data_IF_511605118593
#
_entry.id   IF_511605118593
#
_cell.length_a   1.000
_cell.length_b   1.000
_cell.length_c   1.000
_cell.angle_alpha   90.00
_cell.angle_beta   90.00
_cell.angle_gamma   90.00
#
_symmetry.space_group_name_H-M   'P 1'
#
loop_
_entity.id
_entity.type
_entity.pdbx_description
1 polymer ?
#
# COMPACT_ATOMS: atom_id res chain seq x y z
N UNK A 1 27.07 1.37 -2.67
CA UNK A 1 25.64 1.27 -2.85
C UNK A 1 25.14 1.45 -4.11
N UNK A 2 24.86 0.99 -4.87
CA UNK A 2 24.14 0.69 -6.18
C UNK A 2 22.90 1.53 -6.72
N UNK A 3 22.92 2.70 -7.44
CA UNK A 3 22.04 3.42 -7.70
C UNK A 3 20.91 2.93 -8.37
N UNK A 4 19.74 2.77 -8.31
CA UNK A 4 18.92 1.87 -8.94
C UNK A 4 18.82 2.81 -10.61
N UNK A 5 19.30 2.08 -11.47
CA UNK A 5 19.07 2.82 -13.08
C UNK A 5 17.51 3.36 -13.10
N UNK A 6 17.18 4.68 -14.06
CA UNK A 6 16.25 5.24 -14.12
C UNK A 6 15.38 3.81 -15.32
N UNK A 7 15.50 3.07 -15.18
CA UNK A 7 15.59 1.62 -16.21
C UNK A 7 14.60 0.68 -15.40
N UNK A 8 15.19 0.29 -14.48
CA UNK A 8 14.62 -1.10 -13.70
C UNK A 8 13.02 -0.95 -13.11
N UNK A 9 12.73 -2.45 -13.92
CA UNK A 9 11.72 -2.36 -13.26
C UNK A 9 10.50 -1.90 -12.03
N UNK A 10 9.45 -1.32 -11.89
CA UNK A 10 9.14 -0.98 -10.39
C UNK A 10 9.15 -2.67 -9.77
N UNK A 11 9.49 -2.09 -8.71
CA UNK A 11 9.79 -3.01 -7.31
C UNK A 11 8.28 -2.56 -6.63
N UNK A 12 7.04 -3.28 -6.60
CA UNK A 12 6.07 -2.83 -5.46
C UNK A 12 5.66 -3.48 -4.12
N UNK A 13 5.65 -3.88 -3.16
CA UNK A 13 6.13 -4.17 -2.12
C UNK A 13 4.37 -3.71 -1.33
N UNK A 14 3.74 -5.24 -1.28
CA UNK A 14 2.37 -4.97 -0.24
C UNK A 14 2.85 -5.15 1.21
N UNK A 15 2.72 -4.33 2.04
CA UNK A 15 3.18 -4.28 3.28
C UNK A 15 2.05 -3.98 4.59
N UNK A 16 1.67 -4.74 5.55
CA UNK A 16 1.24 -4.55 6.58
C UNK A 16 2.23 -4.55 7.92
N UNK A 17 2.20 -3.88 8.91
CA UNK A 17 2.87 -3.89 9.88
C UNK A 17 1.70 -3.86 11.57
N UNK A 18 2.27 -4.67 12.37
CA UNK A 18 1.69 -5.15 13.13
C UNK A 18 2.60 -3.89 14.26
N UNK A 19 1.96 -3.60 15.55
CA UNK A 19 2.69 -2.92 16.52
C UNK A 19 2.28 -3.44 17.98
N UNK A 20 3.11 -2.87 19.30
CA UNK A 20 2.55 -3.11 20.14
C UNK A 20 2.01 -2.19 20.71
N UNK A 21 0.66 -2.29 21.15
CA UNK A 21 -0.19 -1.30 22.05
C UNK A 21 0.67 -0.26 22.91
N UNK A 22 0.51 1.29 22.95
CA UNK A 22 1.27 1.81 24.05
C UNK A 22 0.65 1.09 25.42
N UNK A 23 1.30 1.77 26.55
CA UNK A 23 0.96 1.17 28.14
C UNK A 23 0.74 2.46 28.51
N UNK A 24 0.54 3.11 29.24
CA UNK A 24 0.08 4.48 29.70
C UNK A 24 -0.68 4.11 31.41
N UNK A 25 -0.19 5.11 32.22
CA UNK A 25 -1.20 4.97 33.19
C UNK A 25 -2.33 6.09 33.03
N UNK A 26 -3.62 5.68 33.80
CA UNK A 26 -4.83 6.30 33.33
C UNK A 26 -5.74 6.28 34.94
N UNK A 27 -6.08 7.75 35.11
CA UNK A 27 -7.07 7.81 36.00
C UNK A 27 -8.49 7.34 35.91
N UNK A 28 -8.76 7.18 34.69
CA UNK A 28 -10.23 6.65 34.37
C UNK A 28 -10.68 5.82 33.45
N UNK A 29 -11.19 5.12 33.06
CA UNK A 29 -11.55 4.08 31.63
C UNK A 29 -12.40 5.52 30.67
N UNK A 30 -12.62 4.98 29.69
CA UNK A 30 -13.09 5.01 28.43
C UNK A 30 -12.65 6.48 27.76
N UNK A 31 -13.31 7.25 26.70
CA UNK A 31 -12.11 8.64 25.75
C UNK A 31 -11.46 9.49 26.56
N UNK A 32 -10.39 8.90 26.90
CA UNK A 32 -9.19 10.41 27.14
C UNK A 32 -8.20 10.71 26.31
N UNK A 33 -7.75 11.86 26.62
CA UNK A 33 -6.44 12.27 25.88
C UNK A 33 -4.86 11.95 27.29
N UNK A 34 -4.39 11.25 26.58
CA UNK A 34 -3.01 10.26 27.13
C UNK A 34 -1.91 11.59 27.17
N UNK A 35 -1.15 12.33 28.23
CA UNK A 35 -0.34 12.68 28.24
C UNK A 35 1.06 12.41 28.32
N UNK A 36 2.30 12.53 27.64
CA UNK A 36 3.49 12.02 27.30
C UNK A 36 3.80 11.72 28.56
N UNK A 37 3.70 12.11 30.01
CA UNK A 37 4.38 11.65 31.25
C UNK A 37 3.43 10.97 31.34
N UNK A 38 2.28 10.34 30.77
CA UNK A 38 1.28 8.75 31.59
C UNK A 38 1.87 7.69 30.59
N UNK A 39 2.95 7.95 29.99
CA UNK A 39 3.22 7.03 28.78
C UNK A 39 4.20 6.36 29.55
N UNK A 40 3.94 4.73 29.83
CA UNK A 40 5.02 4.03 30.33
C UNK A 40 6.01 3.09 29.43
N UNK A 41 5.59 2.59 28.00
CA UNK A 41 5.91 1.92 27.24
C UNK A 41 5.00 2.65 25.79
N UNK A 42 5.83 3.48 24.96
CA UNK A 42 5.32 3.65 23.64
C UNK A 42 5.15 2.19 22.53
N UNK A 43 4.40 2.47 21.71
CA UNK A 43 4.18 1.69 20.40
C UNK A 43 5.29 1.25 19.53
N UNK A 44 6.27 0.05 19.18
CA UNK A 44 6.64 -0.24 18.61
C UNK A 44 6.07 -1.02 17.72
N UNK A 45 6.87 -1.72 16.60
CA UNK A 45 6.76 -2.67 15.86
C UNK A 45 6.80 -3.89 16.17
N UNK A 46 6.27 -4.64 16.35
CA UNK A 46 6.56 -5.97 16.77
C UNK A 46 6.57 -7.00 15.37
N UNK A 47 5.52 -6.80 14.46
CA UNK A 47 5.65 -7.47 12.98
C UNK A 47 5.22 -6.97 12.09
N UNK A 48 5.86 -7.63 10.89
CA UNK A 48 5.56 -7.21 9.42
C UNK A 48 5.32 -8.37 8.27
N UNK A 49 4.39 -8.31 7.92
CA UNK A 49 4.04 -9.35 6.13
C UNK A 49 3.87 -8.58 5.06
N UNK A 50 4.81 -9.10 4.36
CA UNK A 50 5.13 -8.56 3.42
C UNK A 50 5.05 -9.28 2.08
N UNK A 51 4.70 -8.76 0.62
CA UNK A 51 4.60 -10.01 -0.53
C UNK A 51 4.71 -9.10 -1.32
N UNK A 52 5.67 -9.36 -2.51
CA UNK A 52 5.76 -8.46 -4.25
C UNK A 52 4.77 -8.51 -4.75
N UNK A 53 3.87 -7.49 -4.88
CA UNK A 53 2.73 -7.31 -5.83
C UNK A 53 3.45 -7.51 -7.35
N UNK A 54 2.33 -8.15 -8.07
CA UNK A 54 2.63 -8.37 -9.43
C UNK A 54 0.92 -8.51 -9.77
N UNK A 55 0.36 -7.67 -10.91
CA UNK A 55 -0.91 -7.57 -11.36
C UNK A 55 -1.35 -8.95 -12.01
N UNK A 56 -2.75 -9.12 -11.00
CA UNK A 56 -3.30 -10.73 -11.82
C UNK A 56 -2.18 -11.59 -10.46
N UNK A 57 -1.46 -11.73 -9.94
CA UNK A 57 -0.88 -12.72 -9.50
C UNK A 57 -0.78 -12.65 -7.72
N UNK A 58 -1.30 -13.46 -6.95
CA UNK A 58 -1.58 -13.86 -5.93
C UNK A 58 0.18 -14.70 -5.26
N UNK A 59 1.13 -13.78 -4.53
CA UNK A 59 1.80 -14.39 -4.14
C UNK A 59 1.84 -14.41 -2.48
N UNK A 60 2.09 -15.87 -1.79
CA UNK A 60 2.27 -15.59 -0.77
C UNK A 60 3.25 -14.87 0.20
N UNK A 61 2.44 -14.37 1.47
CA UNK A 61 2.94 -13.48 2.17
C UNK A 61 4.61 -13.76 3.02
N UNK A 62 5.13 -13.63 3.20
CA UNK A 62 6.22 -13.21 4.14
C UNK A 62 6.15 -12.79 5.58
N UNK A 63 6.82 -13.10 6.82
CA UNK A 63 6.51 -12.58 7.87
C UNK A 63 7.73 -12.35 8.52
N UNK A 64 7.92 -11.42 9.37
CA UNK A 64 8.97 -11.20 10.47
C UNK A 64 8.01 -10.89 11.73
N UNK A 65 9.11 -10.93 12.30
CA UNK A 65 8.30 -10.84 14.51
C UNK A 65 9.65 -10.69 15.07
N UNK A 66 9.59 -10.01 16.28
CA UNK A 66 10.47 -9.59 17.28
C UNK A 66 10.01 -10.54 18.25
N UNK A 67 9.01 -11.38 17.67
CA UNK A 67 8.42 -12.92 19.26
C UNK A 67 9.59 -13.64 19.74
N UNK A 68 11.18 -14.48 19.10
CA UNK A 68 11.82 -14.54 19.73
C UNK A 68 13.34 -13.56 20.34
N UNK A 69 13.03 -12.45 20.31
CA UNK A 69 14.25 -11.70 21.15
C UNK A 69 13.55 -11.62 22.23
N UNK A 70 14.77 -10.78 23.37
CA UNK A 70 15.05 -11.49 24.60
C UNK A 70 13.69 -9.72 25.06
N UNK A 71 13.80 -9.20 24.17
CA UNK A 71 12.88 -7.63 24.22
C UNK A 71 11.99 -7.75 23.56
N UNK A 72 10.60 -8.11 23.34
CA UNK A 72 9.71 -8.05 22.01
C UNK A 72 9.42 -6.88 21.59
N UNK A 73 9.88 -5.96 22.27
CA UNK A 73 9.38 -4.48 22.17
C UNK A 73 10.74 -3.88 21.47
N UNK A 74 12.01 -4.21 22.12
CA UNK A 74 13.13 -4.12 21.09
C UNK A 74 12.92 -3.64 19.26
N UNK A 75 12.38 -3.13 18.05
CA UNK A 75 12.16 -3.27 17.35
C UNK A 75 12.88 -2.87 16.88
N UNK A 76 14.29 -2.92 16.85
CA UNK A 76 15.67 -2.36 16.02
C UNK A 76 16.08 -3.05 15.33
N UNK A 77 16.26 -4.68 15.21
CA UNK A 77 16.31 -5.29 14.29
C UNK A 77 15.65 -5.18 13.44
N UNK A 78 14.50 -5.78 13.62
CA UNK A 78 13.16 -5.71 12.61
C UNK A 78 12.81 -4.84 12.17
N UNK A 79 13.63 -3.60 12.53
CA UNK A 79 13.29 -2.35 11.74
C UNK A 79 14.24 -2.10 10.75
N UNK A 80 15.18 -2.68 11.23
CA UNK A 80 16.79 -2.65 10.01
C UNK A 80 16.20 -3.64 8.69
N UNK A 81 16.02 -4.67 9.21
CA UNK A 81 14.95 -5.79 8.04
C UNK A 81 14.13 -4.93 7.28
N UNK A 82 13.23 -4.39 7.76
CA UNK A 82 12.29 -3.43 7.01
C UNK A 82 13.01 -2.38 6.37
N UNK A 83 14.07 -1.88 7.01
CA UNK A 83 14.50 -0.02 5.90
C UNK A 83 15.14 -1.77 5.03
N UNK A 84 15.72 -2.17 5.11
CA UNK A 84 16.61 -3.55 4.45
C UNK A 84 15.18 -3.09 2.51
N UNK A 85 14.16 -4.31 3.26
CA UNK A 85 13.21 -4.36 2.14
C UNK A 85 12.91 -3.40 1.55
N UNK A 86 12.68 -2.55 2.10
CA UNK A 86 12.12 -1.00 1.06
C UNK A 86 12.94 -0.30 0.73
N UNK A 87 14.39 -0.50 0.95
CA UNK A 87 15.21 0.59 0.50
C UNK A 87 15.00 0.84 -1.30
N UNK A 88 15.05 -0.37 -1.92
CA UNK A 88 14.66 -0.07 -3.59
C UNK A 88 12.64 -0.54 -3.69
N UNK A 89 12.17 0.21 -2.84
CA UNK A 89 10.65 -0.23 -3.16
C UNK A 89 10.18 1.02 -3.91
N UNK A 90 9.69 1.17 -4.98
CA UNK A 90 8.96 2.17 -6.10
C UNK A 90 8.08 2.47 -5.45
N UNK A 91 7.57 1.36 -4.99
CA UNK A 91 6.20 1.17 -4.95
C UNK A 91 5.49 0.44 -2.99
N UNK A 92 4.29 1.40 -2.71
CA UNK A 92 4.62 0.28 -1.40
C UNK A 92 2.15 0.19 -1.54
N UNK A 93 2.24 -1.09 -1.36
CA UNK A 93 0.87 -1.11 -1.16
C UNK A 93 0.11 -1.25 0.34
N UNK A 94 -0.75 -0.78 0.87
CA UNK A 94 -0.93 -0.77 2.15
C UNK A 94 -2.59 -0.14 2.24
N UNK A 95 -2.73 -0.64 3.68
CA UNK A 95 -4.78 0.10 3.88
C UNK A 95 -4.32 0.52 4.74
N UNK A 96 -4.67 2.12 4.85
CA UNK A 96 -4.79 3.31 5.23
C UNK A 96 -3.13 3.41 5.63
N UNK A 97 -2.42 3.04 4.19
CA UNK A 97 -1.19 2.87 4.75
C UNK A 97 -0.48 4.22 4.80
N UNK A 98 -0.72 5.45 4.10
CA UNK A 98 -0.74 6.83 4.40
C UNK A 98 -0.27 7.12 5.41
N UNK A 99 -1.47 7.10 5.86
CA UNK A 99 -2.20 7.33 7.68
C UNK A 99 -1.14 6.71 8.28
N UNK A 100 -1.34 5.34 8.86
CA UNK A 100 -0.67 4.39 9.41
C UNK A 100 0.72 3.92 9.56
N UNK A 101 0.75 2.99 8.52
CA UNK A 101 2.15 2.33 8.56
C UNK A 101 3.24 2.97 8.11
N UNK A 102 2.99 3.85 6.94
CA UNK A 102 4.48 4.98 6.53
C UNK A 102 4.66 5.74 7.84
N UNK A 103 4.17 6.35 8.21
CA UNK A 103 4.37 7.26 9.24
C UNK A 103 5.04 6.58 10.62
N UNK A 104 4.59 5.79 11.18
CA UNK A 104 4.94 4.58 12.07
C UNK A 104 6.38 3.78 11.48
N UNK A 105 6.97 3.43 10.48
CA UNK A 105 7.93 2.83 9.74
C UNK A 105 8.94 3.92 10.06
N UNK A 106 8.67 5.54 9.42
CA UNK A 106 9.43 6.59 9.29
C UNK A 106 9.85 6.74 10.38
N UNK A 107 8.99 6.88 11.58
CA UNK A 107 9.44 6.96 12.79
C UNK A 107 10.51 6.42 13.68
N UNK A 108 10.01 4.79 13.31
CA UNK A 108 10.92 3.70 13.57
C UNK A 108 12.64 3.86 13.17
N UNK A 109 12.56 4.30 11.62
CA UNK A 109 13.77 4.65 11.44
C UNK A 109 14.22 5.65 11.82
N UNK A 110 14.10 7.01 12.02
CA UNK A 110 14.72 7.57 12.93
C UNK A 110 15.03 7.67 14.07
N UNK A 111 13.79 6.93 14.76
CA UNK A 111 14.39 6.33 16.30
C UNK A 111 15.67 4.93 16.65
N UNK A 112 15.73 4.42 15.19
CA UNK A 112 16.77 3.37 15.25
C UNK A 112 17.94 4.30 14.59
N UNK A 113 17.77 5.34 14.04
CA UNK A 113 19.13 6.16 13.68
C UNK A 113 19.46 5.24 12.49
N UNK A 114 18.43 5.12 11.20
CA UNK A 114 18.68 4.66 10.17
C UNK A 114 18.34 5.85 9.00
N UNK A 115 18.94 5.54 7.40
CA UNK A 115 19.11 6.89 7.05
C UNK A 115 17.82 6.56 6.72
N UNK A 116 16.96 7.46 5.94
CA UNK A 116 15.75 8.23 5.58
C UNK A 116 15.77 7.70 4.24
N UNK A 117 14.61 6.84 3.63
CA UNK A 117 14.51 6.23 2.43
C UNK A 117 13.76 7.25 1.56
N UNK A 118 13.87 7.13 0.02
CA UNK A 118 13.25 7.96 -0.82
C UNK A 118 11.95 6.97 -0.68
N UNK A 119 10.73 8.35 0.06
CA UNK A 119 9.45 8.19 0.01
C UNK A 119 8.98 7.56 -1.32
N UNK A 120 8.15 5.99 -1.47
CA UNK A 120 7.82 5.44 -1.85
C UNK A 120 6.24 5.95 -2.06
N UNK A 121 5.62 5.57 -3.54
CA UNK A 121 4.79 5.76 -3.61
C UNK A 121 3.62 4.83 -3.10
N UNK A 122 2.53 5.12 -2.03
CA UNK A 122 1.86 4.83 -1.52
C UNK A 122 0.10 4.19 -2.62
N UNK A 123 0.05 3.10 -2.86
CA UNK A 123 -0.83 2.81 -3.47
C UNK A 123 -1.95 2.47 -2.12
N UNK A 124 -2.76 3.33 -1.47
CA UNK A 124 -3.91 3.22 -0.28
C UNK A 124 -5.11 2.63 -0.70
N UNK A 125 -5.08 1.09 -0.78
CA UNK A 125 -6.23 0.31 -0.90
C UNK A 125 -7.81 0.86 -0.62
N UNK A 126 -7.62 1.36 0.90
CA UNK A 126 -8.83 2.37 1.50
C UNK A 126 -9.22 3.70 0.61
N UNK A 127 -7.93 4.55 0.18
CA UNK A 127 -8.34 5.78 -0.04
C UNK A 127 -8.68 5.89 -1.52
N UNK A 128 -8.22 4.37 -2.26
CA UNK A 128 -8.92 3.90 -3.57
C UNK A 128 -10.26 3.61 -3.43
N UNK A 129 -10.31 3.03 -2.50
CA UNK A 129 -11.92 2.49 -2.41
C UNK A 129 -12.07 3.50 -2.43
N UNK A 130 -12.40 4.66 -1.20
CA UNK A 130 -13.02 5.87 -1.21
C UNK A 130 -13.21 6.58 -2.45
N UNK A 131 -12.73 6.53 -3.09
CA UNK A 131 -12.41 6.98 -4.97
C UNK A 131 -13.64 6.67 -5.71
N UNK A 132 -14.23 5.34 -5.17
CA UNK A 132 -15.21 4.43 -6.09
C UNK A 132 -16.21 4.96 -5.45
N UNK A 133 -16.20 4.85 -3.48
CA UNK A 133 -17.65 5.45 -2.97
C UNK A 133 -18.59 4.75 -2.81
N UNK A 134 -19.76 5.33 -1.87
CA UNK A 134 -21.04 4.03 -2.26
C UNK A 134 -20.70 2.59 -1.55
N UNK A 135 -19.68 2.83 -0.52
CA UNK A 135 -19.56 1.79 0.35
C UNK A 135 -19.75 1.52 1.96
N UNK A 136 -20.51 0.73 2.28
CA UNK A 136 -21.47 1.36 3.69
C UNK A 136 -20.20 1.11 4.43
N UNK A 137 -19.04 0.52 4.24
CA UNK A 137 -17.62 0.58 4.81
C UNK A 137 -16.40 0.62 4.56
N UNK A 138 -15.13 1.29 4.42
CA UNK A 138 -13.46 0.79 3.87
C UNK A 138 -12.51 0.37 4.68
N UNK A 139 -13.32 -0.81 5.57
CA UNK A 139 -12.49 -1.61 6.38
C UNK A 139 -12.59 -2.30 5.72
N UNK A 140 -11.12 -3.46 5.32
CA UNK A 140 -10.08 -4.10 4.75
C UNK A 140 -11.06 -5.67 4.83
N UNK A 141 -11.84 -6.02 6.09
CA UNK A 141 -12.73 -7.11 6.26
C UNK A 141 -13.83 -6.73 5.41
N UNK A 142 -14.39 -5.60 5.01
CA UNK A 142 -15.56 -5.34 4.32
C UNK A 142 -15.19 -5.37 2.93
N UNK A 143 -14.75 -4.65 2.26
CA UNK A 143 -14.09 -4.47 1.52
C UNK A 143 -13.48 -5.77 0.36
N UNK A 144 -13.18 -6.60 1.15
CA UNK A 144 -12.54 -8.38 0.63
C UNK A 144 -13.67 -8.98 0.71
N UNK A 145 -14.91 -8.88 1.68
CA UNK A 145 -15.91 -9.76 1.59
C UNK A 145 -15.93 -10.35 0.34
N UNK A 146 -15.87 -12.01 0.03
CA UNK A 146 -16.19 -12.58 -1.11
C UNK A 146 -15.11 -12.51 -1.88
N UNK A 147 -13.41 -12.19 -1.65
CA UNK A 147 -12.78 -12.84 -2.15
C UNK A 147 -12.74 -13.84 -2.21
N UNK A 148 -11.06 -14.54 -2.85
CA UNK A 148 -10.53 -15.93 -2.12
C UNK A 148 -9.57 -15.58 -1.38
N UNK A 149 -8.93 -14.74 -1.06
CA UNK A 149 -8.39 -14.28 0.16
C UNK A 149 -8.80 -13.18 0.77
N UNK A 150 -10.22 -13.27 1.83
CA UNK A 150 -10.52 -12.17 2.28
C UNK A 150 -9.99 -12.18 4.01
N UNK A 151 -9.99 -11.14 4.57
CA UNK A 151 -8.91 -10.29 5.50
C UNK A 151 -9.73 -11.78 6.79
N UNK A 152 -9.06 -12.25 7.35
CA UNK A 152 -9.02 -13.51 8.45
C UNK A 152 -9.54 -12.77 9.91
N UNK A 153 -10.35 -13.01 10.48
CA UNK A 153 -10.95 -12.86 11.89
C UNK A 153 -9.57 -13.73 12.81
N UNK A 154 -8.92 -12.93 13.99
CA UNK A 154 -8.36 -13.46 14.90
C UNK A 154 -9.44 -14.08 16.06
N UNK A 155 -10.63 -15.03 15.85
CA UNK A 155 -11.37 -15.18 16.77
C UNK A 155 -10.79 -15.83 18.01
N UNK A 156 -9.92 -16.52 18.02
CA UNK A 156 -9.06 -17.69 19.36
C UNK A 156 -8.70 -16.68 20.03
N UNK A 157 -8.28 -15.21 19.77
CA UNK A 157 -7.64 -13.83 20.27
C UNK A 157 -8.76 -13.20 20.06
N UNK A 158 -10.03 -12.35 20.29
CA UNK A 158 -10.72 -11.10 20.15
C UNK A 158 -9.98 -10.36 20.72
N UNK A 159 -9.88 -9.18 19.92
CA UNK A 159 -10.08 -7.82 20.64
C UNK A 159 -8.56 -7.61 20.78
N UNK A 160 -8.15 -6.80 22.17
CA UNK A 160 -6.82 -6.58 22.37
C UNK A 160 -6.01 -8.17 22.80
N UNK A 161 -6.91 -9.04 23.07
CA UNK A 161 -6.30 -10.01 23.34
C UNK A 161 -5.08 -10.74 22.38
N UNK A 162 -5.20 -10.27 21.28
CA UNK A 162 -3.94 -11.26 20.26
C UNK A 162 -3.12 -10.41 20.40
N UNK A 163 -2.34 -9.42 20.90
CA UNK A 163 -1.14 -8.81 20.72
C UNK A 163 -0.97 -8.62 22.39
N UNK A 164 -1.87 -8.86 23.40
CA UNK A 164 -1.20 -8.44 24.60
C UNK A 164 -0.90 -10.47 24.90
N UNK A 165 -1.54 -11.42 24.50
CA UNK A 165 -0.67 -12.80 24.34
C UNK A 165 0.53 -12.88 23.70
N UNK A 166 0.45 -12.30 22.75
CA UNK A 166 1.71 -12.33 21.74
C UNK A 166 2.57 -11.54 22.55
N UNK A 167 3.05 -10.30 23.61
CA UNK A 167 3.61 -9.87 24.37
C UNK A 167 3.83 -10.33 25.60
N UNK A 168 3.01 -11.78 25.95
CA UNK A 168 3.36 -12.43 26.88
C UNK A 168 4.23 -14.25 26.42
N UNK A 169 4.57 -13.84 25.19
CA UNK A 169 5.21 -15.32 24.86
C UNK A 169 4.30 -16.20 24.68
N UNK A 170 3.02 -16.14 24.23
CA UNK A 170 1.97 -17.28 24.17
C UNK A 170 2.18 -17.75 22.22
N UNK A 171 3.16 -19.15 22.79
CA UNK A 171 3.26 -19.57 20.82
C UNK A 171 1.99 -19.82 20.05
N UNK A 172 0.95 -19.91 20.61
CA UNK A 172 -0.19 -20.16 19.98
C UNK A 172 -0.86 -18.59 19.37
N UNK A 173 -0.48 -17.51 19.98
CA UNK A 173 -1.18 -15.98 19.90
C UNK A 173 0.27 -15.59 18.67
N UNK A 174 1.45 -16.29 18.36
CA UNK A 174 2.65 -16.06 17.78
C UNK A 174 2.07 -16.75 16.38
N UNK A 175 1.56 -17.49 15.99
CA UNK A 175 0.88 -18.56 15.09
C UNK A 175 -0.60 -17.95 14.46
N UNK A 176 -1.20 -17.46 15.52
CA UNK A 176 -2.68 -16.48 14.62
C UNK A 176 -1.83 -15.34 14.36
N UNK A 177 -1.06 -14.65 15.11
CA UNK A 177 -0.58 -12.92 14.40
C UNK A 177 0.11 -13.31 12.99
N UNK A 178 0.70 -14.52 13.09
CA UNK A 178 1.42 -14.81 11.36
C UNK A 178 0.52 -14.91 10.29
N UNK A 179 -0.24 -15.54 10.91
CA UNK A 179 -2.14 -16.21 10.10
C UNK A 179 -2.43 -14.93 9.67
N UNK A 180 -3.08 -14.11 10.67
CA UNK A 180 -3.58 -12.76 10.68
C UNK A 180 -2.90 -12.14 9.53
N UNK A 181 -1.95 -11.56 9.85
CA UNK A 181 -0.96 -10.17 9.75
C UNK A 181 -0.66 -10.90 7.45
N UNK A 182 -0.36 -12.23 7.36
CA UNK A 182 -0.42 -12.69 6.57
C UNK A 182 -1.43 -12.73 5.35
N UNK A 183 -2.42 -12.84 5.67
CA UNK A 183 -3.52 -13.09 5.10
C UNK A 183 -4.49 -11.64 4.86
N UNK A 184 -3.62 -10.52 5.54
CA UNK A 184 -3.89 -9.12 5.79
C UNK A 184 -3.15 -8.58 4.14
N UNK A 185 -1.96 -8.83 4.15
CA UNK A 185 -1.16 -8.73 2.74
C UNK A 185 -2.52 -9.43 1.21
N UNK A 186 -2.44 -10.68 2.10
CA UNK A 186 -2.37 -11.37 0.57
C UNK A 186 -4.01 -11.23 0.19
N UNK A 187 -4.97 -10.66 0.80
CA UNK A 187 -6.33 -10.72 0.82
C UNK A 187 -6.16 -8.45 0.42
N UNK A 188 -5.38 -7.92 0.70
CA UNK A 188 -4.78 -6.69 0.20
C UNK A 188 -4.39 -6.62 -1.44
N UNK A 189 -3.56 -7.69 -1.66
CA UNK A 189 -3.09 -7.57 -2.97
C UNK A 189 -4.26 -8.19 -3.74
N UNK A 190 -5.19 -8.82 -3.45
CA UNK A 190 -6.75 -9.33 -4.22
C UNK A 190 -7.18 -8.08 -4.72
N UNK A 191 -7.94 -7.71 -3.47
CA UNK A 191 -8.54 -5.34 -3.05
C UNK A 191 -7.92 -4.85 -4.02
N UNK A 192 -6.27 -4.53 -4.82
CA UNK A 192 -5.59 -4.06 -5.21
C UNK A 192 -6.16 -4.20 -6.75
N UNK A 193 -6.07 -5.37 -7.10
CA UNK A 193 -6.25 -5.66 -8.41
C UNK A 193 -7.62 -5.37 -8.64
N UNK A 194 -8.83 -5.55 -7.63
CA UNK A 194 -10.09 -5.05 -8.09
C UNK A 194 -10.68 -3.61 -7.89
N UNK A 195 -9.49 -2.69 -7.31
CA UNK A 195 -9.92 -1.59 -7.32
C UNK A 195 -9.36 -0.77 -7.94
N UNK A 196 -8.39 -1.22 -8.77
CA UNK A 196 -6.97 -0.56 -9.69
C UNK A 196 -7.41 -0.38 -10.94
N UNK A 197 -9.09 -0.37 -11.56
CA UNK A 197 -9.10 -0.06 -12.64
C UNK A 197 -10.00 1.24 -12.40
N UNK A 198 -11.09 1.36 -11.24
CA UNK A 198 -11.60 2.72 -11.04
C UNK A 198 -10.79 3.82 -9.95
N UNK A 199 -9.64 3.70 -9.63
CA UNK A 199 -8.54 4.58 -8.99
C UNK A 199 -7.78 5.38 -10.14
N UNK A 200 -7.14 6.37 -9.38
CA UNK A 200 -6.83 7.52 -10.39
C UNK A 200 -6.19 8.20 -9.52
N UNK A 201 -4.71 9.03 -10.02
CA UNK A 201 -3.88 9.75 -9.15
C UNK A 201 -2.54 10.03 -9.60
N UNK A 202 -1.27 10.35 -8.92
CA UNK A 202 0.01 10.42 -8.68
C UNK A 202 0.52 8.97 -8.74
N UNK A 203 -0.43 8.62 -7.97
CA UNK A 203 0.36 7.56 -7.08
C UNK A 203 0.91 6.37 -7.79
N UNK A 204 0.16 6.29 -9.45
CA UNK A 204 0.48 5.36 -10.49
C UNK A 204 1.69 5.50 -11.28
N UNK A 205 2.25 6.74 -11.11
CA UNK A 205 3.35 7.26 -11.73
C UNK A 205 4.81 6.09 -11.58
N UNK A 206 4.97 5.25 -12.67
CA UNK A 206 6.54 4.37 -12.42
C UNK A 206 5.70 3.41 -12.43
N UNK A 207 4.69 2.64 -11.96
CA UNK A 207 4.24 1.12 -12.00
C UNK A 207 4.72 0.29 -13.70
N UNK A 208 4.53 1.55 -14.58
CA UNK A 208 5.26 1.06 -15.55
C UNK A 208 6.71 1.39 -16.21
N UNK A 209 7.47 0.53 -16.27
CA UNK A 209 8.55 0.59 -17.21
C UNK A 209 8.62 1.80 -18.37
N UNK A 210 9.27 2.93 -17.96
CA UNK A 210 9.51 3.86 -19.40
C UNK A 210 10.40 3.03 -20.15
N UNK A 211 9.77 2.57 -21.70
CA UNK A 211 10.86 1.63 -22.71
C UNK A 211 11.55 3.00 -22.60
N UNK A 212 12.88 2.78 -22.56
CA UNK A 212 13.69 3.14 -23.48
C UNK A 212 13.76 2.78 -24.82
N UNK A 213 13.92 3.53 -25.73
CA UNK A 213 14.25 2.83 -27.50
C UNK A 213 13.00 3.75 -28.11
N UNK A 214 13.37 4.21 -29.39
CA UNK A 214 12.64 5.22 -30.28
C UNK A 214 11.91 3.99 -31.15
N UNK A 215 11.08 2.87 -30.90
CA UNK A 215 10.43 2.20 -31.50
C UNK A 215 9.09 2.16 -30.95
N UNK A 216 8.39 3.27 -31.80
CA UNK A 216 6.95 2.71 -32.00
C UNK A 216 6.31 2.64 -30.52
N UNK A 217 5.86 3.95 -29.94
CA UNK A 217 4.67 4.23 -28.87
C UNK A 217 3.73 3.21 -29.00
N UNK A 218 3.86 1.98 -28.53
CA UNK A 218 3.18 1.05 -27.73
C UNK A 218 2.43 2.14 -26.60
N UNK A 219 1.36 2.33 -26.65
CA UNK A 219 0.57 2.21 -25.34
C UNK A 219 0.51 1.59 -24.74
N UNK A 220 0.58 2.11 -22.88
CA UNK A 220 0.66 0.99 -22.07
C UNK A 220 -0.15 1.67 -21.05
N UNK A 221 -0.71 0.48 -20.36
CA UNK A 221 -1.62 1.09 -19.10
C UNK A 221 -1.06 1.64 -18.04
N UNK A 222 -1.15 2.96 -17.65
CA UNK A 222 -0.60 3.43 -16.52
C UNK A 222 -0.47 2.62 -14.96
N UNK A 223 -1.66 1.90 -14.82
CA UNK A 223 -2.01 1.10 -13.84
C UNK A 223 -1.23 -0.32 -14.19
N UNK A 224 -2.18 -1.47 -14.65
CA UNK A 224 -1.69 -2.93 -14.55
C UNK A 224 -0.35 -2.81 -15.95
N UNK A 225 0.36 -1.70 -16.52
CA UNK A 225 1.77 -2.63 -17.33
C UNK A 225 1.57 -2.90 -18.55
N UNK A 226 0.00 -3.31 -19.01
CA UNK A 226 -0.07 -3.89 -19.86
C UNK A 226 -0.24 -3.24 -21.31
N UNK A 227 0.34 -3.61 -22.28
CA UNK A 227 0.12 -3.43 -23.55
C UNK A 227 -1.06 -3.22 -24.42
N UNK A 228 -2.35 -4.31 -23.86
CA UNK A 228 -3.73 -4.10 -24.36
C UNK A 228 -4.46 -3.25 -24.10
N UNK A 229 -3.98 -2.10 -24.78
CA UNK A 229 -4.82 -0.85 -24.99
C UNK A 229 -5.49 -0.37 -26.11
N UNK A 230 -7.06 0.16 -26.03
CA UNK A 230 -7.60 0.17 -26.93
C UNK A 230 -8.22 1.40 -26.66
N UNK A 231 -8.08 2.27 -28.19
CA UNK A 231 -8.88 3.65 -28.13
C UNK A 231 -9.67 3.91 -28.39
N UNK A 232 -10.43 4.77 -27.21
CA UNK A 232 -11.66 4.68 -27.14
C UNK A 232 -12.43 6.06 -26.74
N UNK A 233 -12.61 7.17 -28.23
CA UNK A 233 -12.98 8.34 -28.14
C UNK A 233 -11.90 9.13 -27.33
N UNK A 234 -12.43 10.06 -27.36
CA UNK A 234 -11.90 11.35 -26.99
C UNK A 234 -11.92 12.01 -25.27
N UNK A 235 -11.16 12.97 -24.93
CA UNK A 235 -12.13 13.51 -23.87
C UNK A 235 -11.80 15.37 -23.86
N UNK A 236 -12.08 15.93 -23.99
CA UNK A 236 -11.95 17.21 -23.81
C UNK A 236 -11.55 18.08 -22.46
N UNK A 237 -10.73 18.95 -22.61
CA UNK A 237 -10.27 19.55 -20.84
C UNK A 237 -10.19 21.10 -21.47
N UNK A 238 -10.07 22.08 -20.45
CA UNK A 238 -9.49 23.29 -20.60
C UNK A 238 -8.38 23.53 -21.96
N UNK A 239 -7.47 23.05 -21.45
CA UNK A 239 -6.10 22.49 -22.44
C UNK A 239 -6.12 22.12 -23.98
N UNK A 240 -7.83 21.14 -24.17
CA UNK A 240 -7.43 20.47 -25.29
C UNK A 240 -8.17 18.90 -25.59
N UNK A 241 -8.22 18.81 -26.89
CA UNK A 241 -8.63 17.56 -26.54
C UNK A 241 -7.64 16.12 -26.72
N UNK A 242 -7.63 15.15 -25.90
CA UNK A 242 -7.01 14.09 -25.43
C UNK A 242 -7.73 12.53 -26.32
N UNK A 243 -6.79 11.85 -27.21
CA UNK A 243 -7.19 10.62 -26.91
C UNK A 243 -7.61 9.64 -25.69
N UNK A 244 -8.75 8.84 -25.55
CA UNK A 244 -8.53 8.33 -24.73
C UNK A 244 -8.90 6.58 -24.88
N UNK A 245 -8.35 5.82 -24.13
CA UNK A 245 -8.23 4.46 -24.08
C UNK A 245 -8.57 3.92 -22.71
N UNK A 246 -8.87 2.89 -23.18
CA UNK A 246 -9.31 1.59 -22.51
C UNK A 246 -8.45 0.27 -22.27
N UNK A 247 -7.85 -0.65 -21.13
CA UNK A 247 -7.40 -1.30 -21.07
C UNK A 247 -7.83 -2.80 -21.18
N UNK A 248 -7.85 -3.88 -21.63
CA UNK A 248 -8.50 -4.48 -22.11
C UNK A 248 -8.06 -5.27 -20.76
N UNK A 249 -7.10 -5.69 -19.92
CA UNK A 249 -6.62 -6.24 -18.60
C UNK A 249 -7.26 -5.98 -18.00
N UNK A 250 -6.98 -4.80 -17.26
CA UNK A 250 -7.74 -4.25 -15.94
C UNK A 250 -8.93 -3.55 -15.97
N UNK A 251 -9.73 -3.17 -17.03
CA UNK A 251 -10.50 -2.55 -17.42
C UNK A 251 -10.18 -0.68 -17.19
N UNK A 252 -9.03 -0.41 -16.37
CA UNK A 252 -8.93 1.07 -16.48
C UNK A 252 -8.80 1.98 -17.57
N UNK A 253 -9.36 2.93 -17.67
CA UNK A 253 -9.37 4.18 -18.47
C UNK A 253 -8.18 5.12 -18.20
N UNK A 254 -7.49 5.56 -19.67
CA UNK A 254 -6.63 6.60 -19.36
C UNK A 254 -6.23 7.17 -20.78
N UNK A 255 -5.58 8.48 -20.97
CA UNK A 255 -5.62 9.34 -21.74
C UNK A 255 -4.19 9.42 -22.29
N UNK A 256 -4.21 9.95 -23.17
CA UNK A 256 -2.89 10.65 -24.05
C UNK A 256 -2.38 11.63 -23.13
N UNK A 257 -0.85 12.16 -23.00
CA UNK A 257 -0.47 13.02 -22.74
C UNK A 257 -0.27 14.05 -23.89
N UNK A 258 -0.32 13.76 -24.98
CA UNK A 258 -0.44 14.76 -26.20
C UNK A 258 -1.93 15.01 -26.91
N UNK A 259 -1.88 16.06 -26.81
CA UNK A 259 -2.98 16.79 -27.95
C UNK A 259 -3.17 16.51 -29.15
N UNK A 260 -4.77 15.71 -28.85
CA UNK A 260 -5.09 15.75 -30.85
C UNK A 260 -4.56 16.80 -31.53
N UNK A 261 -3.72 16.97 -32.32
CA UNK A 261 -4.05 18.80 -32.99
C UNK A 261 -4.97 18.16 -34.61
N UNK A 262 -6.04 19.07 -33.27
CA UNK A 262 -7.40 19.39 -34.74
C UNK A 262 -6.93 20.43 -35.58
N UNK A 263 -6.83 20.24 -36.70
CA UNK A 263 -6.19 21.98 -37.43
C UNK A 263 -7.38 22.52 -38.01
N UNK A 264 -7.92 22.81 -36.72
CA UNK A 264 -9.51 23.84 -36.43
C UNK A 264 -8.59 24.94 -36.26
N UNK A 265 -7.84 26.43 -37.14
CA UNK A 265 -7.50 27.28 -36.11
C UNK A 265 -8.15 28.59 -36.24
N UNK A 266 -9.77 28.09 -35.99
CA UNK A 266 -10.47 29.10 -35.90
C UNK A 266 -11.78 29.15 -34.93
N UNK A 267 -11.14 28.39 -34.19
CA UNK A 267 -12.01 28.00 -32.91
C UNK A 267 -11.58 28.84 -32.18
N UNK A 268 -12.57 30.18 -31.35
CA UNK A 268 -12.26 30.49 -30.25
C UNK A 268 -12.63 29.92 -28.73
N UNK A 269 -11.85 30.29 -28.19
CA UNK A 269 -11.74 29.72 -26.99
C UNK A 269 -12.89 31.12 -26.18
N UNK A 270 -14.10 30.32 -25.02
CA UNK A 270 -14.63 31.32 -24.24
C UNK A 270 -13.47 31.72 -23.35
N UNK A 271 -14.08 32.58 -22.59
CA UNK A 271 -13.01 33.41 -22.04
C UNK A 271 -13.67 33.11 -20.65
#
# INVERSE_FOLDING_TARGET
>A
MKVRKPHDAPRVIALDIETAPCVAYVWRTGKQAISIDQIQQESTIISFSWAEWEFGKVKKASYASTFDQEDQRDDSKLVAQLHTLLKDATHIVAHNGAAFDWPMINGAFFRCGLEPLPKPRILDTMLMARQIGGQASYKLAWLTQGQKTAKRSHSRFPGLSLWTEWLKRNPAAEQEMRLYNNADVEAMCELLDKVLPWAHGPQFAGLVPQSQGREEEAHHCPRCGSANVVARGFTTTVAGRYQRYRCSDCGGWSQSRFLVREKRRHLLKTI
#
